data_IF_450583637886
#
_entry.id   IF_450583637886
#
_cell.length_a   1.000
_cell.length_b   1.000
_cell.length_c   1.000
_cell.angle_alpha   90.00
_cell.angle_beta   90.00
_cell.angle_gamma   90.00
#
_symmetry.space_group_name_H-M   'P 1'
#
loop_
_entity.id
_entity.type
_entity.pdbx_description
1 polymer ?
#
# COMPACT_ATOMS: atom_id res chain seq x y z
N UNK A 1 -9.69 10.27 28.97
CA UNK A 1 -8.26 10.29 29.72
C UNK A 1 -8.39 8.62 28.71
N UNK A 2 -9.28 7.92 28.16
CA UNK A 2 -9.12 7.00 27.61
C UNK A 2 -8.27 7.39 26.01
N UNK A 3 -8.50 8.32 25.29
CA UNK A 3 -7.67 8.46 24.08
C UNK A 3 -6.56 8.83 24.53
N UNK A 4 -6.01 9.43 25.55
CA UNK A 4 -4.08 9.56 25.70
C UNK A 4 -3.74 7.94 25.81
N UNK A 5 -4.45 6.96 26.12
CA UNK A 5 -4.19 5.52 26.52
C UNK A 5 -3.88 4.54 25.06
N UNK A 6 -4.69 5.26 23.99
CA UNK A 6 -5.13 4.54 22.81
C UNK A 6 -3.86 5.07 22.34
N UNK A 7 -3.54 6.51 22.35
CA UNK A 7 -2.45 7.07 21.43
C UNK A 7 -1.07 6.40 22.30
N UNK A 8 -0.72 6.20 23.27
CA UNK A 8 0.55 5.53 23.84
C UNK A 8 0.43 3.64 23.88
N UNK A 9 -0.73 3.14 23.70
CA UNK A 9 -0.70 1.69 23.28
C UNK A 9 -0.72 1.29 21.91
N UNK A 10 -1.19 2.56 20.72
CA UNK A 10 -0.86 2.65 19.84
C UNK A 10 0.96 2.86 19.68
N UNK A 11 1.72 3.58 19.97
CA UNK A 11 2.84 3.93 20.05
C UNK A 11 3.82 2.81 20.63
N UNK A 12 3.52 1.91 21.61
CA UNK A 12 4.31 0.78 21.85
C UNK A 12 4.10 -0.72 20.82
N UNK A 13 3.03 -1.07 20.50
CA UNK A 13 2.60 -2.06 20.12
C UNK A 13 3.27 -2.20 18.55
N UNK A 14 2.85 -0.68 18.13
CA UNK A 14 3.08 -0.44 16.33
C UNK A 14 4.87 -0.08 16.47
N UNK A 15 5.56 0.49 17.36
CA UNK A 15 6.83 0.40 17.53
C UNK A 15 7.86 -0.50 17.44
N UNK A 16 8.03 -1.45 18.13
CA UNK A 16 8.54 -2.84 17.84
C UNK A 16 8.36 -3.39 16.67
N UNK A 17 7.33 -3.49 16.10
CA UNK A 17 6.67 -4.14 15.48
C UNK A 17 7.02 -3.44 13.79
N UNK A 18 7.19 -2.11 14.03
CA UNK A 18 7.44 -1.51 12.66
C UNK A 18 9.71 -1.66 12.04
N UNK A 19 10.25 -2.69 12.89
CA UNK A 19 11.64 -2.38 12.64
C UNK A 19 11.84 -3.85 11.59
N UNK A 20 11.12 -4.61 11.70
CA UNK A 20 11.86 -6.42 10.79
C UNK A 20 11.11 -6.49 9.13
N UNK A 21 9.59 -5.71 9.32
CA UNK A 21 8.94 -5.91 8.60
C UNK A 21 9.78 -4.88 6.90
N UNK A 22 9.73 -3.47 7.13
CA UNK A 22 10.96 -2.00 6.16
C UNK A 22 11.97 -2.96 6.19
N UNK A 23 12.76 -3.82 6.80
CA UNK A 23 13.97 -4.19 6.11
C UNK A 23 14.20 -5.76 5.12
N UNK A 24 13.23 -6.67 5.77
CA UNK A 24 13.27 -7.56 4.57
C UNK A 24 11.85 -7.96 3.59
N UNK A 25 11.34 -6.98 3.22
CA UNK A 25 10.43 -7.04 2.24
C UNK A 25 11.60 -7.18 1.15
N UNK A 26 11.52 -7.81 0.33
CA UNK A 26 13.00 -8.46 -0.73
C UNK A 26 12.31 -8.17 -2.48
N UNK A 27 11.71 -7.13 -2.33
CA UNK A 27 10.48 -6.46 -3.49
C UNK A 27 11.69 -4.95 -4.27
N UNK A 28 12.60 -4.13 -3.35
CA UNK A 28 13.38 -3.19 -3.66
C UNK A 28 14.72 -3.59 -3.23
N UNK A 29 15.71 -4.39 -2.51
CA UNK A 29 16.83 -4.24 -2.50
C UNK A 29 17.45 -5.85 -2.88
N UNK A 30 18.49 -6.12 -3.56
CA UNK A 30 19.47 -7.35 -3.56
C UNK A 30 20.75 -7.40 -3.75
N UNK A 31 20.90 -6.05 -3.07
CA UNK A 31 22.50 -5.62 -2.98
C UNK A 31 22.44 -4.62 -2.15
N UNK A 32 22.20 -4.27 -1.04
CA UNK A 32 23.14 -3.09 -0.31
C UNK A 32 23.59 -3.76 1.70
N UNK A 33 24.43 -3.38 2.09
CA UNK A 33 24.79 -3.41 2.61
C UNK A 33 24.32 -2.46 3.83
N UNK A 34 23.98 -3.10 4.87
CA UNK A 34 23.97 -2.14 6.42
C UNK A 34 24.92 -0.99 6.19
N UNK A 35 24.10 0.06 6.66
CA UNK A 35 24.51 1.65 7.53
C UNK A 35 23.55 2.42 7.16
N UNK A 36 22.37 2.60 8.06
CA UNK A 36 21.82 3.99 8.74
C UNK A 36 21.36 3.99 9.94
N UNK A 37 21.96 4.74 10.76
CA UNK A 37 21.30 4.84 12.32
C UNK A 37 20.50 6.16 12.02
N UNK A 38 19.08 6.36 12.16
CA UNK A 38 18.01 7.36 12.61
C UNK A 38 18.04 7.54 13.89
N UNK A 39 18.45 8.17 14.99
CA UNK A 39 18.27 8.09 16.07
C UNK A 39 17.05 8.77 17.13
N UNK A 40 16.08 8.56 17.26
CA UNK A 40 15.10 9.05 17.70
C UNK A 40 15.11 8.86 18.75
N UNK A 41 16.05 9.16 19.85
CA UNK A 41 16.04 9.18 21.21
C UNK A 41 15.34 10.26 22.04
N UNK A 42 14.33 9.12 22.66
CA UNK A 42 13.56 10.16 23.66
C UNK A 42 14.05 9.79 24.92
N UNK A 43 14.70 10.48 25.47
CA UNK A 43 15.61 10.52 26.89
C UNK A 43 14.47 10.75 27.68
N UNK A 44 14.64 9.50 28.53
CA UNK A 44 14.20 9.22 29.92
C UNK A 44 15.21 8.68 31.15
N UNK A 45 15.82 9.82 31.60
CA UNK A 45 17.16 9.72 32.82
C UNK A 45 15.84 9.47 34.12
N UNK A 46 15.82 8.81 34.77
CA UNK A 46 16.90 7.86 35.84
C UNK A 46 15.82 6.80 36.21
N UNK A 47 16.87 5.29 36.32
CA UNK A 47 17.47 4.07 37.59
C UNK A 47 16.44 3.92 38.54
N UNK A 48 16.40 2.56 38.64
CA UNK A 48 16.65 1.76 39.35
C UNK A 48 16.87 -0.27 39.06
N UNK A 49 18.15 -0.85 38.99
CA UNK A 49 18.39 -2.46 39.16
C UNK A 49 17.87 -3.11 39.49
N UNK A 50 16.98 -3.97 39.17
CA UNK A 50 16.62 -5.32 39.87
C UNK A 50 17.00 -6.26 38.93
N UNK A 51 17.98 -7.42 38.36
CA UNK A 51 18.07 -8.76 37.72
C UNK A 51 16.88 -9.58 37.82
N UNK A 52 16.52 -9.40 36.89
CA UNK A 52 15.02 -10.76 36.69
C UNK A 52 15.29 -11.07 35.32
N UNK A 53 15.36 -12.55 35.21
CA UNK A 53 15.63 -14.12 34.13
C UNK A 53 15.20 -13.18 32.97
N UNK A 54 15.94 -13.18 32.12
CA UNK A 54 15.90 -13.60 30.54
C UNK A 54 14.89 -15.39 30.57
N UNK A 55 13.83 -15.22 30.67
CA UNK A 55 12.79 -15.88 30.29
C UNK A 55 12.28 -15.17 28.83
N UNK A 56 12.86 -15.28 27.43
CA UNK A 56 12.54 -14.79 26.49
C UNK A 56 11.02 -15.69 26.23
N UNK A 57 10.30 -15.20 26.64
CA UNK A 57 8.44 -15.77 26.25
C UNK A 57 8.76 -15.48 24.49
N UNK A 58 8.46 -16.08 24.04
CA UNK A 58 8.21 -16.18 22.43
C UNK A 58 6.39 -15.34 22.92
N UNK A 59 6.51 -14.30 23.04
CA UNK A 59 5.37 -13.74 23.01
C UNK A 59 4.33 -13.99 21.69
N UNK A 60 3.40 -14.56 21.95
CA UNK A 60 2.31 -14.53 20.67
C UNK A 60 1.64 -13.57 20.48
N UNK A 61 2.61 -13.28 18.89
CA UNK A 61 1.99 -11.62 18.45
C UNK A 61 1.19 -12.09 17.64
N UNK A 62 0.54 -12.79 17.56
CA UNK A 62 -0.56 -13.17 16.95
C UNK A 62 -1.98 -12.78 17.59
N UNK A 63 -1.65 -13.27 19.23
CA UNK A 63 -2.94 -12.58 19.83
C UNK A 63 -2.70 -11.03 19.93
N UNK A 64 -1.80 -10.52 19.99
CA UNK A 64 -1.69 -9.00 20.26
C UNK A 64 -2.52 -8.39 18.91
N UNK A 65 -1.91 -8.76 17.65
CA UNK A 65 -2.82 -7.98 16.35
C UNK A 65 -4.25 -8.42 16.45
N UNK A 66 -4.63 -9.75 16.89
CA UNK A 66 -5.84 -9.67 17.39
C UNK A 66 -6.85 -9.12 17.82
N UNK A 67 -5.96 -8.57 19.71
CA UNK A 67 -6.66 -7.83 20.14
C UNK A 67 -7.08 -6.52 19.59
N UNK A 68 -5.48 -6.44 19.09
CA UNK A 68 -5.59 -4.56 18.51
C UNK A 68 -6.44 -4.50 17.38
N UNK A 69 -6.97 -5.55 16.08
CA UNK A 69 -7.76 -5.71 15.74
C UNK A 69 -9.20 -5.18 16.36
N UNK A 70 -9.55 -5.83 16.95
CA UNK A 70 -11.04 -6.02 18.14
C UNK A 70 -11.05 -4.45 18.61
N UNK A 71 -9.93 -3.96 19.09
CA UNK A 71 -10.59 -2.84 19.60
C UNK A 71 -10.71 -1.44 18.54
N UNK A 72 -9.94 -1.78 17.47
CA UNK A 72 -9.99 -0.54 15.75
C UNK A 72 -11.28 -1.06 15.84
N UNK A 73 -11.60 -2.50 15.23
CA UNK A 73 -13.54 -2.39 15.02
C UNK A 73 -14.32 -2.00 15.86
N UNK A 74 -14.00 -1.92 16.74
CA UNK A 74 -14.50 -1.55 17.78
C UNK A 74 -15.27 0.44 18.18
N UNK A 75 -13.80 0.84 17.82
CA UNK A 75 -13.62 2.35 17.74
C UNK A 75 -13.87 2.57 16.64
N UNK A 76 -13.77 2.08 15.72
CA UNK A 76 -14.55 2.38 13.83
C UNK A 76 -16.53 2.46 14.44
N UNK A 77 -16.63 1.57 14.85
CA UNK A 77 -18.58 1.49 15.25
C UNK A 77 -18.81 3.05 16.07
N UNK A 78 -17.92 2.95 16.83
CA UNK A 78 -18.42 4.47 17.47
C UNK A 78 -18.08 5.96 16.16
N UNK A 79 -16.82 5.49 15.80
CA UNK A 79 -16.43 6.60 15.17
C UNK A 79 -17.39 6.94 14.07
N UNK A 80 -17.68 5.81 12.99
CA UNK A 80 -18.83 6.19 11.80
C UNK A 80 -20.06 7.11 12.17
N UNK A 81 -20.42 6.91 13.32
CA UNK A 81 -21.81 7.68 14.10
C UNK A 81 -21.61 8.73 14.08
N UNK A 82 -20.21 9.23 13.46
CA UNK A 82 -20.07 11.16 14.64
C UNK A 82 -19.31 11.49 12.87
N UNK A 83 -20.13 12.73 12.40
CA UNK A 83 -19.15 12.96 11.26
C UNK A 83 -18.46 14.67 10.99
N UNK A 84 -18.36 14.72 12.58
CA UNK A 84 -17.27 15.79 12.53
C UNK A 84 -15.96 15.35 12.25
N UNK A 85 -14.69 16.52 11.49
CA UNK A 85 -13.94 16.42 11.36
C UNK A 85 -12.96 15.76 11.70
N UNK A 86 -12.39 16.16 13.44
CA UNK A 86 -11.75 15.52 14.74
C UNK A 86 -12.13 13.98 14.16
N UNK A 87 -13.36 13.38 14.36
CA UNK A 87 -14.33 12.09 14.04
C UNK A 87 -13.68 11.24 12.80
N UNK A 88 -13.50 12.31 11.75
CA UNK A 88 -12.81 11.97 10.47
C UNK A 88 -11.60 11.63 10.64
N UNK A 89 -11.11 12.38 10.88
CA UNK A 89 -9.11 12.30 10.89
C UNK A 89 -8.91 11.12 11.67
N UNK A 90 -9.91 10.69 13.74
CA UNK A 90 -9.36 10.09 13.60
C UNK A 90 -9.99 8.33 12.94
N UNK A 91 -11.07 8.35 12.51
CA UNK A 91 -11.51 7.58 11.80
C UNK A 91 -10.36 6.88 10.52
N UNK A 92 -10.10 7.96 10.19
CA UNK A 92 -8.79 7.69 8.59
C UNK A 92 -7.83 6.83 9.39
N UNK A 93 -7.48 7.57 10.59
CA UNK A 93 -6.57 6.51 11.46
C UNK A 93 -6.65 4.74 11.54
N UNK A 94 -7.47 4.85 12.27
CA UNK A 94 -8.04 3.58 12.82
C UNK A 94 -8.40 2.73 11.62
N UNK A 95 -8.98 2.98 10.33
CA UNK A 95 -8.82 2.64 8.92
C UNK A 95 -8.14 2.35 8.46
N UNK A 96 -6.70 3.43 8.80
CA UNK A 96 -5.06 3.04 8.44
C UNK A 96 -4.51 2.01 8.78
N UNK A 97 -4.52 1.61 10.85
CA UNK A 97 -4.18 0.80 11.41
C UNK A 97 -4.63 -0.61 11.19
N UNK A 98 -6.50 -0.66 10.87
CA UNK A 98 -6.75 -2.15 10.19
C UNK A 98 -6.49 -2.21 9.13
N UNK A 99 -6.06 -1.70 8.01
CA UNK A 99 -5.31 -2.30 6.86
C UNK A 99 -4.10 -2.38 6.99
N UNK A 100 -3.54 -1.80 7.52
CA UNK A 100 -1.83 -2.37 8.24
C UNK A 100 -1.73 -4.03 8.79
N UNK A 101 -3.02 -4.10 9.99
CA UNK A 101 -2.79 -5.48 10.22
C UNK A 101 -3.28 -6.31 9.06
N UNK A 102 -4.16 -6.11 8.62
CA UNK A 102 -5.07 -7.03 7.50
C UNK A 102 -4.17 -7.25 6.45
N UNK A 103 -2.90 -6.32 6.10
CA UNK A 103 -1.46 -6.48 5.58
C UNK A 103 -0.93 -7.14 6.13
N UNK A 104 -0.39 -7.64 7.18
CA UNK A 104 0.25 -8.29 8.22
C UNK A 104 -0.22 -9.97 8.39
N UNK A 105 -1.37 -10.13 8.16
CA UNK A 105 -2.35 -10.88 8.14
C UNK A 105 -2.39 -11.95 6.77
N UNK A 106 -1.59 -11.12 5.73
CA UNK A 106 -1.62 -11.69 4.42
C UNK A 106 -3.22 -11.37 3.59
N UNK A 107 -3.35 -10.36 4.57
CA UNK A 107 -5.35 -10.54 3.46
C UNK A 107 -4.97 -8.64 3.08
N UNK A 108 -3.73 -8.62 1.68
CA UNK A 108 -3.92 -7.33 1.24
C UNK A 108 -5.03 -6.86 0.53
N UNK A 109 -6.01 -7.57 0.28
CA UNK A 109 -7.24 -7.12 -0.83
C UNK A 109 -8.21 -6.53 0.80
N UNK A 110 -8.07 -6.97 1.59
CA UNK A 110 -9.09 -6.32 2.91
C UNK A 110 -8.08 -4.71 3.61
N UNK A 111 -6.44 -5.45 3.15
CA UNK A 111 -5.73 -3.88 3.51
C UNK A 111 -6.07 -3.03 2.36
N UNK A 112 -5.64 -2.75 1.46
CA UNK A 112 -6.20 -2.32 0.08
C UNK A 112 -7.65 -1.42 0.56
N UNK A 113 -8.54 -1.93 0.73
CA UNK A 113 -9.82 -1.31 0.70
C UNK A 113 -9.48 -0.36 1.97
N UNK A 114 -9.31 -0.89 3.04
CA UNK A 114 -9.00 -0.42 4.72
C UNK A 114 -8.19 0.85 4.65
N UNK A 115 -7.33 0.95 3.74
CA UNK A 115 -6.46 1.78 3.89
C UNK A 115 -6.69 3.32 2.20
N UNK A 116 -7.39 2.36 1.46
CA UNK A 116 -8.42 3.65 0.50
C UNK A 116 -9.72 3.97 1.20
N UNK A 117 -9.94 3.53 2.24
CA UNK A 117 -10.85 4.09 2.88
C UNK A 117 -10.34 5.42 3.97
N UNK A 118 -9.41 5.03 4.54
CA UNK A 118 -8.17 5.94 5.14
C UNK A 118 -8.18 7.37 4.41
N UNK A 119 -7.46 6.92 2.92
CA UNK A 119 -7.30 8.04 1.99
C UNK A 119 -8.60 8.75 1.91
N UNK A 120 -9.36 7.84 1.55
CA UNK A 120 -10.79 8.96 1.30
C UNK A 120 -11.02 9.76 2.20
N UNK A 121 -10.99 9.50 3.53
CA UNK A 121 -11.93 10.01 4.46
C UNK A 121 -10.90 11.69 4.85
N UNK A 122 -9.66 11.51 4.44
CA UNK A 122 -8.99 12.65 4.32
C UNK A 122 -8.22 13.10 3.11
N UNK A 123 -9.09 12.94 1.87
CA UNK A 123 -9.06 13.30 1.12
C UNK A 123 -9.74 15.02 1.39
N UNK A 124 -10.64 15.19 1.53
CA UNK A 124 -11.42 16.68 1.80
C UNK A 124 -10.06 17.59 2.53
N UNK A 125 -10.03 16.95 3.67
CA UNK A 125 -9.10 17.78 4.60
C UNK A 125 -7.39 17.49 4.19
N UNK A 126 -7.21 17.17 3.33
CA UNK A 126 -5.55 17.09 2.99
C UNK A 126 -4.44 18.15 3.45
N UNK A 127 -5.22 19.48 3.03
CA UNK A 127 -4.35 20.57 2.94
C UNK A 127 -3.96 21.08 4.83
N UNK A 128 -5.24 20.65 5.68
CA UNK A 128 -5.02 20.60 6.90
C UNK A 128 -4.02 19.98 8.22
N UNK A 129 -4.83 18.53 7.25
CA UNK A 129 -3.47 17.16 7.78
C UNK A 129 -2.98 16.45 6.89
N UNK A 130 -1.96 17.53 6.55
CA UNK A 130 -1.35 16.90 5.36
C UNK A 130 -0.20 15.59 5.28
N UNK A 131 0.39 15.59 6.76
CA UNK A 131 1.26 14.40 7.22
C UNK A 131 0.57 13.21 7.36
N UNK A 132 -0.82 13.02 7.71
CA UNK A 132 -1.46 12.17 7.69
C UNK A 132 -1.95 11.44 6.46
N UNK A 133 -2.77 12.21 5.45
CA UNK A 133 -2.84 12.32 4.14
C UNK A 133 -2.05 11.42 3.36
N UNK A 134 -0.43 12.09 3.66
CA UNK A 134 1.05 11.39 2.76
C UNK A 134 0.92 10.25 3.51
N UNK A 135 0.87 9.80 5.26
CA UNK A 135 1.36 8.91 5.26
C UNK A 135 0.34 8.01 5.16
N UNK A 136 -1.23 7.92 5.08
CA UNK A 136 -1.93 6.38 4.22
C UNK A 136 -1.59 6.71 2.85
N UNK A 137 -1.44 7.85 2.12
CA UNK A 137 -1.14 7.15 0.83
C UNK A 137 0.00 6.79 0.36
N UNK A 138 0.93 7.16 0.97
CA UNK A 138 2.45 6.26 1.31
C UNK A 138 2.10 4.73 1.51
N UNK A 139 1.48 4.09 2.12
CA UNK A 139 0.59 3.26 2.89
C UNK A 139 0.09 2.38 2.16
N UNK A 140 -0.66 2.70 1.48
CA UNK A 140 -0.99 2.27 -0.03
C UNK A 140 -0.17 2.05 -1.16
N UNK A 141 0.43 3.00 -1.61
CA UNK A 141 1.71 2.76 -2.34
C UNK A 141 2.37 1.55 -1.90
N UNK A 142 2.78 1.20 -0.67
CA UNK A 142 3.75 -0.06 -0.49
C UNK A 142 3.06 -1.19 -0.67
N UNK A 143 1.30 -1.25 -0.79
CA UNK A 143 0.56 -2.36 -0.63
C UNK A 143 0.23 -2.73 -1.91
N UNK A 144 0.07 -1.31 -2.86
CA UNK A 144 0.36 -1.74 -4.43
C UNK A 144 0.97 -2.25 -5.04
N UNK A 145 2.40 -1.65 -4.18
CA UNK A 145 3.72 -1.97 -5.26
C UNK A 145 3.99 -3.71 -4.96
N UNK A 146 3.63 -3.92 -3.62
CA UNK A 146 3.34 -5.24 -3.01
C UNK A 146 2.50 -6.39 -4.19
N UNK A 147 1.74 -5.88 -4.41
CA UNK A 147 0.65 -6.08 -5.45
C UNK A 147 1.19 -6.35 -7.09
N UNK A 148 2.18 -5.48 -7.12
CA UNK A 148 3.09 -5.03 -8.67
C UNK A 148 1.93 -4.19 -9.29
N UNK A 149 1.17 -3.64 -8.92
CA UNK A 149 0.15 -1.75 -9.29
C UNK A 149 1.10 -1.16 -9.18
N UNK A 150 1.90 -1.41 -10.07
CA UNK A 150 3.24 -0.45 -10.24
C UNK A 150 2.94 1.40 -10.36
N UNK A 151 1.50 1.33 -11.45
CA UNK A 151 1.20 2.11 -11.74
C UNK A 151 0.04 2.99 -10.82
N UNK A 152 -0.91 2.31 -9.85
CA UNK A 152 -1.30 2.72 -8.59
C UNK A 152 -0.56 2.92 -7.72
N UNK A 153 0.27 2.14 -6.73
CA UNK A 153 1.77 2.63 -6.15
C UNK A 153 2.43 4.03 -6.55
N UNK A 154 2.39 4.32 -7.50
CA UNK A 154 3.39 5.67 -8.13
C UNK A 154 2.40 6.87 -8.18
N UNK A 155 1.17 6.56 -8.66
CA UNK A 155 0.26 7.77 -7.98
C UNK A 155 -0.05 7.72 -6.60
N UNK A 156 0.09 6.79 -5.83
CA UNK A 156 0.09 7.34 -4.49
C UNK A 156 1.17 8.45 -3.83
N UNK A 157 2.15 7.34 -4.07
CA UNK A 157 3.52 8.35 -3.72
C UNK A 157 3.50 9.64 -4.36
N UNK A 158 3.18 10.02 -5.61
CA UNK A 158 3.23 11.22 -6.57
C UNK A 158 2.20 12.55 -5.63
N UNK A 159 0.95 11.99 -5.37
CA UNK A 159 0.08 12.81 -4.32
C UNK A 159 0.64 12.64 -3.05
N UNK A 160 1.33 11.96 -2.10
CA UNK A 160 1.66 12.16 -1.00
C UNK A 160 2.88 13.32 -1.21
N UNK A 161 3.42 12.83 -2.03
CA UNK A 161 4.96 14.30 -2.68
C UNK A 161 4.31 15.23 -2.60
N UNK A 162 3.40 15.37 -3.65
CA UNK A 162 2.43 16.74 -3.98
C UNK A 162 1.88 17.53 -2.75
N UNK A 163 1.45 16.50 -1.60
CA UNK A 163 0.94 17.76 -0.25
C UNK A 163 1.75 17.75 0.98
N UNK A 164 3.38 17.15 0.82
CA UNK A 164 4.03 17.27 1.59
C UNK A 164 5.19 18.64 0.83
N UNK A 165 5.09 18.61 -0.68
CA UNK A 165 6.03 19.84 -1.06
C UNK A 165 4.96 21.39 -1.07
N UNK A 166 3.93 21.44 -1.04
CA UNK A 166 2.80 22.10 -0.47
C UNK A 166 2.47 22.82 0.77
N UNK A 167 2.48 21.49 1.91
CA UNK A 167 3.10 21.73 3.05
C UNK A 167 4.40 22.32 3.22
N UNK A 168 5.63 22.09 3.03
CA UNK A 168 6.58 22.46 2.99
C UNK A 168 7.08 24.03 2.50
N UNK A 169 6.22 24.48 1.56
CA UNK A 169 6.48 25.82 0.78
C UNK A 169 5.68 27.08 1.83
N UNK A 170 4.74 26.64 2.45
CA UNK A 170 3.79 26.86 3.35
C UNK A 170 4.33 27.51 4.42
N UNK A 171 5.36 26.12 4.87
CA UNK A 171 5.69 25.83 6.58
C UNK A 171 7.08 26.85 6.24
N UNK A 172 8.11 27.09 5.11
CA UNK A 172 8.84 27.76 5.11
C UNK A 172 8.69 29.37 5.02
N UNK A 173 7.35 29.57 4.55
CA UNK A 173 6.54 31.22 4.36
C UNK A 173 6.05 31.51 5.75
N UNK A 174 5.60 30.40 6.66
CA UNK A 174 5.05 31.09 8.06
C UNK A 174 5.92 31.09 9.34
N UNK A 175 6.80 29.78 9.01
CA UNK A 175 7.98 29.08 10.22
C UNK A 175 9.41 29.06 9.56
N UNK A 176 9.80 30.63 8.98
CA UNK A 176 11.22 30.09 8.40
C UNK A 176 11.96 28.99 9.36
N UNK A 177 12.04 29.50 10.85
CA UNK A 177 13.12 28.75 11.95
C UNK A 177 12.50 27.69 12.52
N UNK A 178 11.49 26.93 11.73
CA UNK A 178 11.09 25.53 12.30
C UNK A 178 12.14 24.42 11.61
N UNK A 179 13.21 24.57 11.53
CA UNK A 179 14.44 24.04 10.83
C UNK A 179 14.15 22.16 11.13
N UNK A 180 13.77 21.59 12.24
CA UNK A 180 14.00 20.60 11.95
C UNK A 180 12.37 19.97 11.23
N UNK A 181 11.48 20.43 11.64
CA UNK A 181 10.47 19.79 10.60
C UNK A 181 10.34 20.06 9.52
N UNK A 182 11.15 21.65 9.09
CA UNK A 182 11.73 21.64 7.13
C UNK A 182 12.59 20.70 6.96
N UNK A 183 13.30 20.15 7.94
CA UNK A 183 14.32 19.03 7.46
C UNK A 183 13.77 17.50 7.44
N UNK A 184 12.53 16.84 8.48
CA UNK A 184 12.44 15.93 8.68
C UNK A 184 11.18 15.86 7.27
N UNK A 185 10.32 16.95 7.03
CA UNK A 185 9.02 16.68 5.48
C UNK A 185 10.30 16.95 4.23
N UNK A 186 11.30 17.59 4.49
CA UNK A 186 12.55 17.18 2.95
C UNK A 186 13.00 15.98 3.16
N UNK A 187 13.59 15.05 3.80
CA UNK A 187 13.58 13.56 3.87
C UNK A 187 12.68 12.95 3.74
N UNK A 188 11.28 12.75 3.99
CA UNK A 188 10.22 12.20 3.53
C UNK A 188 9.85 12.39 1.90
N UNK A 189 10.05 13.47 1.75
CA UNK A 189 9.38 14.05 0.27
C UNK A 189 11.10 13.50 -0.54
N UNK A 190 12.08 13.78 -0.04
CA UNK A 190 13.36 12.53 -0.75
C UNK A 190 12.85 11.17 -0.99
N UNK A 191 12.68 10.49 0.29
CA UNK A 191 12.10 9.21 0.41
C UNK A 191 10.91 8.66 -0.43
N UNK A 192 9.94 9.46 -1.23
CA UNK A 192 9.05 9.32 -1.73
C UNK A 192 9.20 9.73 -3.42
N UNK A 193 10.56 10.31 -3.40
CA UNK A 193 10.84 10.30 -4.50
C UNK A 193 11.80 9.07 -5.09
N UNK A 194 12.03 8.47 -4.30
CA UNK A 194 13.05 6.91 -4.22
C UNK A 194 12.18 5.93 -5.07
N UNK A 195 10.67 6.19 -3.82
CA UNK A 195 9.85 5.06 -4.27
C UNK A 195 9.04 5.23 -5.87
N UNK A 196 8.54 6.32 -5.82
CA UNK A 196 8.88 6.97 -7.31
C UNK A 196 9.43 6.38 -8.56
N UNK A 197 10.91 6.48 -8.31
CA UNK A 197 11.41 6.15 -9.34
C UNK A 197 11.64 4.45 -9.19
N UNK A 198 11.50 4.01 -8.16
CA UNK A 198 11.52 2.53 -7.90
C UNK A 198 10.31 1.99 -8.91
N UNK A 199 8.94 2.43 -8.37
CA UNK A 199 7.82 2.30 -9.29
C UNK A 199 8.14 2.56 -10.99
N UNK A 200 8.75 3.26 -11.03
CA UNK A 200 9.07 3.52 -12.91
C UNK A 200 10.07 2.57 -13.36
N UNK A 201 10.90 2.47 -12.90
CA UNK A 201 12.20 1.39 -13.70
C UNK A 201 11.00 -0.11 -13.33
N UNK A 202 10.56 -0.27 -12.46
CA UNK A 202 9.37 -1.81 -12.39
C UNK A 202 8.57 -1.79 -13.59
N UNK A 203 8.06 -0.33 -14.21
CA UNK A 203 7.18 0.06 -15.47
C UNK A 203 7.94 -0.47 -16.29
N UNK A 204 9.03 -0.21 -16.44
CA UNK A 204 9.86 -0.03 -18.18
C UNK A 204 11.03 -1.40 -17.76
N UNK A 205 10.88 -2.14 -16.96
CA UNK A 205 11.13 -3.67 -16.91
C UNK A 205 10.19 -4.70 -17.24
N UNK A 206 9.20 -4.12 -16.51
CA UNK A 206 7.42 -5.14 -16.85
C UNK A 206 7.29 -4.81 -18.84
N UNK A 207 7.42 -3.54 -19.37
CA UNK A 207 6.87 -3.41 -20.43
C UNK A 207 8.22 -4.03 -21.67
N UNK A 208 9.44 -3.73 -20.83
CA UNK A 208 10.79 -4.59 -21.88
C UNK A 208 10.29 -6.24 -22.11
N UNK A 209 9.69 -6.98 -21.43
CA UNK A 209 9.41 -8.27 -21.77
C UNK A 209 8.34 -8.56 -22.37
N UNK A 210 7.54 -7.30 -23.08
CA UNK A 210 6.47 -7.92 -24.17
C UNK A 210 6.73 -8.14 -25.73
N UNK A 211 8.39 -7.42 -26.01
CA UNK A 211 9.01 -7.42 -27.31
C UNK A 211 9.55 -8.44 -27.60
N UNK A 212 9.06 -10.13 -27.82
CA UNK A 212 9.62 -10.95 -29.27
C UNK A 212 8.05 -11.21 -29.73
N UNK A 213 7.81 -11.04 -30.51
CA UNK A 213 8.06 -11.53 -31.99
C UNK A 213 8.51 -11.19 -33.30
N UNK A 214 9.03 -11.99 -34.45
CA UNK A 214 9.93 -11.91 -35.77
C UNK A 214 11.19 -11.03 -35.65
N UNK A 215 12.33 -11.17 -36.27
CA UNK A 215 12.37 -12.33 -37.46
C UNK A 215 13.31 -13.02 -38.03
N UNK A 216 13.74 -13.71 -38.39
CA UNK A 216 14.65 -14.32 -39.32
C UNK A 216 14.27 -13.96 -41.36
N UNK A 217 14.74 -13.17 -41.89
CA UNK A 217 14.69 -13.90 -43.38
C UNK A 217 15.75 -14.44 -43.81
N UNK A 218 15.49 -15.56 -44.83
CA UNK A 218 16.63 -15.84 -45.66
C UNK A 218 15.33 -16.89 -47.01
N UNK A 219 15.77 -16.69 -48.29
CA UNK A 219 15.08 -16.73 -49.09
C UNK A 219 15.54 -17.88 -50.47
N UNK A 220 14.01 -18.09 -50.68
CA UNK A 220 13.89 -18.92 -52.36
C UNK A 220 14.33 -20.25 -52.78
N UNK A 221 13.36 -21.01 -53.21
CA UNK A 221 14.10 -22.11 -54.13
C UNK A 221 12.81 -22.71 -54.64
N UNK A 222 12.01 -22.47 -55.70
CA UNK A 222 11.45 -23.08 -56.37
C UNK A 222 10.45 -24.53 -56.41
N UNK A 223 9.11 -24.76 -56.80
CA UNK A 223 8.44 -25.01 -57.54
C UNK A 223 7.05 -25.32 -57.38
N UNK A 224 5.98 -24.81 -58.41
CA UNK A 224 4.82 -25.87 -58.74
C UNK A 224 3.55 -25.70 -58.31
N UNK A 225 2.62 -24.49 -59.07
CA UNK A 225 1.10 -25.13 -59.37
C UNK A 225 0.17 -25.17 -58.30
N UNK A 226 -0.99 -25.09 -58.30
CA UNK A 226 -1.77 -24.73 -58.90
C UNK A 226 -2.98 -23.68 -58.41
N UNK A 227 -3.70 -22.53 -59.14
CA UNK A 227 -4.72 -22.10 -58.77
C UNK A 227 -6.02 -22.14 -58.43
N UNK A 228 -6.87 -21.90 -58.14
CA UNK A 228 -8.09 -20.51 -58.40
C UNK A 228 -9.22 -20.32 -57.06
N UNK A 229 -9.24 -19.00 -57.36
CA UNK A 229 -10.67 -18.14 -56.87
C UNK A 229 -11.32 -17.96 -55.84
N UNK A 230 -11.70 -17.06 -55.32
CA UNK A 230 -11.92 -15.53 -55.75
C UNK A 230 -12.77 -15.09 -54.84
N UNK A 231 -12.71 -14.13 -54.02
CA UNK A 231 -13.94 -12.97 -53.58
C UNK A 231 -14.91 -13.52 -52.52
N UNK A 232 -14.75 -12.67 -51.76
CA UNK A 232 -16.36 -11.78 -51.04
C UNK A 232 -16.42 -11.66 -49.85
N UNK A 233 -16.93 -10.26 -49.27
CA UNK A 233 -17.03 -9.97 -48.40
C UNK A 233 -18.42 -10.61 -47.74
N UNK A 234 -18.25 -10.36 -46.44
CA UNK A 234 -19.87 -10.08 -45.14
C UNK A 234 -19.58 -9.59 -43.84
N UNK A 235 -19.85 -8.97 -43.06
CA UNK A 235 -19.72 -8.68 -41.52
C UNK A 235 -20.93 -9.35 -41.45
N UNK A 236 -21.52 -10.23 -40.27
CA UNK A 236 -22.54 -9.90 -39.29
C UNK A 236 -22.41 -10.59 -37.78
N UNK A 237 -22.87 -9.41 -36.80
CA UNK A 237 -23.17 -10.21 -35.76
C UNK A 237 -23.01 -11.54 -35.02
N UNK A 238 -22.23 -11.96 -34.02
CA UNK A 238 -22.46 -12.98 -33.35
C UNK A 238 -23.36 -12.67 -31.92
N UNK A 239 -24.36 -13.98 -32.43
CA UNK A 239 -25.35 -14.64 -31.66
C UNK A 239 -24.76 -15.44 -30.56
N UNK A 240 -25.60 -15.16 -29.03
CA UNK A 240 -25.34 -15.44 -27.87
C UNK A 240 -25.31 -17.09 -27.75
N UNK A 241 -24.74 -17.44 -27.11
CA UNK A 241 -24.17 -18.91 -27.04
C UNK A 241 -25.67 -19.72 -26.48
N UNK A 242 -25.88 -20.75 -27.02
CA UNK A 242 -27.03 -21.81 -26.74
C UNK A 242 -26.54 -22.55 -25.66
N UNK A 243 -27.46 -22.51 -24.05
CA UNK A 243 -26.93 -23.13 -22.79
C UNK A 243 -27.77 -24.12 -22.80
N UNK A 244 -28.06 -25.02 -24.42
CA UNK A 244 -29.10 -26.36 -23.72
C UNK A 244 -28.58 -27.44 -22.91
N UNK A 245 -26.82 -27.40 -23.28
CA UNK A 245 -26.68 -28.83 -22.36
C UNK A 245 -26.96 -28.61 -21.01
N UNK A 246 -26.89 -27.26 -20.06
CA UNK A 246 -27.21 -27.40 -18.69
C UNK A 246 -28.16 -27.85 -17.78
N UNK A 247 -29.09 -28.47 -18.53
CA UNK A 247 -30.46 -28.49 -17.72
C UNK A 247 -30.33 -30.21 -17.79
N UNK A 248 -30.17 -30.55 -16.77
CA UNK A 248 -30.04 -32.54 -16.84
C UNK A 248 -31.45 -32.50 -16.18
N UNK A 249 -32.41 -33.51 -17.11
CA UNK A 249 -33.83 -33.82 -16.50
C UNK A 249 -33.94 -34.90 -15.13
N UNK A 250 -34.72 -34.57 -14.31
CA UNK A 250 -34.74 -35.46 -13.26
C UNK A 250 -35.68 -37.00 -13.75
N UNK A 251 -34.75 -38.34 -13.80
CA UNK A 251 -36.01 -39.74 -14.50
C UNK A 251 -36.75 -39.60 -12.89
N UNK A 252 -38.12 -40.04 -13.22
CA UNK A 252 -39.31 -40.49 -12.08
C UNK A 252 -38.76 -42.06 -11.91
N UNK A 253 -38.06 -42.76 -10.99
CA UNK A 253 -37.81 -44.02 -10.79
C UNK A 253 -39.78 -44.79 -10.29
N UNK A 254 -39.59 -46.19 -11.70
CA UNK A 254 -41.45 -46.93 -10.81
C UNK A 254 -40.70 -47.90 -9.67
#
# INVERSE_FOLDING_TARGET
MVIFHLEELLSNVIGNFRRDFWSNSCIFNENAESSYNVPFHLKTEDKKDAEQDEEQDEIDNEDDLMVAWENLEAARLILDKNNDEKHKTLYADVSLYLGLINFENGLEDEACSEIEKSVSLLEDIKLENPRRYARSAFELGIIYGTRKMFLEARKCFENARAVLNDFLVQLKKRYNDNKLEIDEITALTANLDDKIQDCTECQAAASSKQETPSDKPVSNGSKTVVSLASSGDKLTEAVGSDITHLVKRKVPCY
#
